data_IF_650037353686
#
_entry.id   IF_650037353686
#
_cell.length_a   1.000
_cell.length_b   1.000
_cell.length_c   1.000
_cell.angle_alpha   90.00
_cell.angle_beta   90.00
_cell.angle_gamma   90.00
#
_symmetry.space_group_name_H-M   'P 1'
#
loop_
_entity.id
_entity.type
_entity.pdbx_description
1 polymer ?
#
# COMPACT_ATOMS: atom_id res chain seq x y z
N UNK A 1 7.24 -19.43 -11.05
CA UNK A 1 6.75 -18.41 -9.87
C UNK A 1 6.42 -18.70 -8.80
N UNK A 2 6.98 -19.62 -8.16
CA UNK A 2 6.70 -20.23 -6.56
C UNK A 2 7.61 -20.23 -5.75
N UNK A 3 9.17 -19.71 -6.10
CA UNK A 3 10.49 -19.17 -5.33
C UNK A 3 10.15 -17.89 -4.62
N UNK A 4 9.51 -17.22 -5.08
CA UNK A 4 9.43 -15.70 -4.58
C UNK A 4 8.70 -15.38 -2.87
N UNK A 5 7.57 -16.78 -2.86
CA UNK A 5 6.88 -16.98 -1.91
C UNK A 5 7.26 -17.92 -0.80
N UNK A 6 8.65 -18.59 -0.50
CA UNK A 6 8.43 -19.35 0.44
C UNK A 6 8.04 -18.81 1.61
N UNK A 7 7.35 -19.99 2.49
CA UNK A 7 7.11 -19.60 3.93
C UNK A 7 6.03 -18.56 4.21
N UNK A 8 5.24 -17.94 3.41
CA UNK A 8 4.78 -16.79 3.53
C UNK A 8 3.47 -16.97 4.35
N UNK A 9 2.88 -18.38 4.92
CA UNK A 9 1.70 -18.63 5.93
C UNK A 9 2.91 -18.93 7.62
N UNK A 10 4.25 -19.02 7.68
CA UNK A 10 4.96 -19.25 8.25
C UNK A 10 5.12 -17.51 8.93
N UNK A 11 5.32 -17.02 7.99
CA UNK A 11 5.70 -15.17 8.09
C UNK A 11 4.40 -14.62 8.67
N UNK A 12 3.24 -14.56 8.25
CA UNK A 12 2.23 -14.53 8.66
C UNK A 12 1.95 -14.37 9.86
N UNK A 13 2.05 -15.74 10.65
CA UNK A 13 1.95 -15.95 11.98
C UNK A 13 3.23 -15.40 13.12
N UNK A 14 4.11 -15.54 12.23
CA UNK A 14 5.45 -14.48 13.15
C UNK A 14 4.99 -13.05 13.18
N UNK A 15 3.98 -12.61 12.07
CA UNK A 15 3.68 -11.01 11.94
C UNK A 15 2.66 -10.83 13.08
N UNK A 16 1.77 -11.92 13.43
CA UNK A 16 0.79 -11.80 14.36
C UNK A 16 1.34 -12.00 15.68
N UNK A 17 2.16 -13.22 16.22
CA UNK A 17 3.09 -13.65 17.24
C UNK A 17 3.88 -11.75 17.59
N UNK A 18 4.55 -10.86 16.85
CA UNK A 18 4.70 -10.06 16.24
C UNK A 18 4.12 -8.41 17.10
N UNK A 19 3.04 -8.77 16.94
CA UNK A 19 1.99 -7.66 17.10
C UNK A 19 1.63 -6.72 15.79
N UNK A 20 2.63 -7.67 15.03
CA UNK A 20 1.85 -6.75 13.63
C UNK A 20 0.63 -7.01 12.80
N UNK A 21 0.04 -5.45 12.91
CA UNK A 21 -1.43 -5.81 12.73
C UNK A 21 -1.73 -5.46 11.74
N UNK A 22 -1.55 -6.33 10.68
CA UNK A 22 -2.52 -5.31 9.07
C UNK A 22 -2.75 -6.27 8.18
N UNK A 23 -3.86 -6.14 7.28
CA UNK A 23 -4.23 -6.67 6.02
C UNK A 23 -3.36 -8.17 5.80
N UNK A 24 -3.60 -9.18 5.35
CA UNK A 24 -2.99 -10.61 4.94
C UNK A 24 -2.18 -9.79 3.51
N UNK A 25 -2.74 -9.39 2.71
CA UNK A 25 -3.03 -9.55 1.31
C UNK A 25 -1.44 -8.48 0.85
N UNK A 26 -1.86 -7.34 2.17
CA UNK A 26 -0.76 -6.22 2.01
C UNK A 26 0.04 -6.76 2.35
N UNK A 27 0.62 -7.82 3.42
CA UNK A 27 1.76 -8.34 4.11
C UNK A 27 2.66 -9.01 3.15
N UNK A 28 2.19 -10.50 2.44
CA UNK A 28 2.48 -10.63 1.76
C UNK A 28 2.94 -10.06 0.49
N UNK A 29 1.72 -9.13 -0.05
CA UNK A 29 2.43 -7.58 -1.17
C UNK A 29 3.89 -7.19 -0.91
N UNK A 30 3.98 -6.91 0.64
CA UNK A 30 5.30 -6.11 1.05
C UNK A 30 6.59 -6.78 1.49
N UNK A 31 6.26 -8.75 1.65
CA UNK A 31 7.17 -9.98 1.34
C UNK A 31 7.72 -10.01 0.28
N UNK A 32 6.21 -9.94 -0.92
CA UNK A 32 7.40 -10.13 -2.38
C UNK A 32 8.45 -9.23 -2.90
N UNK A 33 7.50 -7.59 -2.36
CA UNK A 33 8.30 -6.64 -3.01
C UNK A 33 10.01 -6.93 -2.12
N UNK A 34 9.99 -7.06 -1.16
CA UNK A 34 11.54 -7.56 -0.50
C UNK A 34 12.30 -8.53 -1.27
N UNK A 35 11.74 -9.61 -1.03
CA UNK A 35 12.39 -10.97 -1.49
C UNK A 35 12.64 -10.25 -3.32
N UNK A 36 12.10 -9.46 -4.65
CA UNK A 36 12.66 -9.07 -5.36
C UNK A 36 13.28 -8.09 -5.17
N UNK A 37 14.04 -7.87 -3.91
CA UNK A 37 15.40 -6.84 -3.72
C UNK A 37 15.16 -5.24 -3.46
N UNK A 38 13.50 -5.06 -3.81
CA UNK A 38 13.17 -3.52 -3.35
C UNK A 38 13.49 -3.16 -2.01
N UNK A 39 14.40 -2.57 -1.87
CA UNK A 39 14.59 -1.65 -0.05
C UNK A 39 13.63 -1.27 0.19
N UNK A 40 13.53 -1.41 1.52
CA UNK A 40 12.17 -0.68 2.61
C UNK A 40 12.05 0.51 2.74
N UNK A 41 13.16 1.66 2.51
CA UNK A 41 13.37 2.66 1.96
C UNK A 41 12.24 3.07 0.91
N UNK A 42 12.33 2.14 -0.22
CA UNK A 42 12.03 2.44 -1.57
C UNK A 42 10.25 2.21 -1.24
N UNK A 43 9.99 1.03 -0.34
CA UNK A 43 8.72 0.57 -0.13
C UNK A 43 8.15 1.96 0.57
N UNK A 44 8.74 2.22 1.50
CA UNK A 44 7.78 3.13 2.47
C UNK A 44 7.57 4.88 1.58
N UNK A 45 8.64 4.95 0.83
CA UNK A 45 8.28 6.50 0.21
C UNK A 45 7.20 6.34 -1.27
N UNK A 46 7.39 4.58 -1.52
CA UNK A 46 6.11 4.49 -2.64
C UNK A 46 4.50 4.79 -1.99
N UNK A 47 4.74 3.71 -0.74
CA UNK A 47 3.07 3.81 0.37
C UNK A 47 3.28 5.42 0.74
N UNK A 48 4.00 6.32 1.18
CA UNK A 48 3.49 7.46 1.58
C UNK A 48 3.12 8.32 0.51
N UNK A 49 3.66 7.96 -1.08
CA UNK A 49 3.36 9.04 -2.33
C UNK A 49 1.89 8.13 -2.52
N UNK A 50 1.66 7.04 -2.62
CA UNK A 50 0.35 6.89 -2.67
C UNK A 50 -0.83 7.25 -1.80
N UNK A 51 -0.69 7.51 -0.38
CA UNK A 51 -0.93 8.23 0.40
C UNK A 51 -1.53 9.41 0.17
N UNK A 52 -0.33 10.04 -0.66
CA UNK A 52 -1.23 11.70 -0.33
C UNK A 52 -1.57 11.70 -1.77
N UNK A 53 -1.66 10.77 -2.65
CA UNK A 53 -2.50 11.30 -3.72
C UNK A 53 -3.85 10.75 -3.77
N UNK A 54 -4.55 10.11 -2.71
CA UNK A 54 -5.39 9.60 -2.52
C UNK A 54 -6.63 10.69 -1.90
N UNK A 55 -5.61 11.58 -1.09
CA UNK A 55 -5.76 12.57 -0.45
C UNK A 55 -6.28 13.91 -1.01
N UNK A 56 -5.65 13.74 -1.98
CA UNK A 56 -5.88 15.00 -3.27
C UNK A 56 -6.69 15.03 -3.75
N UNK A 57 -7.54 13.50 -4.17
CA UNK A 57 -8.53 13.35 -5.46
C UNK A 57 -10.06 13.63 -4.86
N UNK A 58 -9.66 13.25 -3.49
CA UNK A 58 -11.14 14.38 -2.41
C UNK A 58 -11.54 15.12 -2.61
N UNK A 59 -10.58 16.60 -2.72
CA UNK A 59 -10.90 17.75 -2.60
C UNK A 59 -11.48 18.56 -4.07
N UNK A 60 -10.79 18.10 -4.99
CA UNK A 60 -11.67 18.81 -6.51
C UNK A 60 -12.74 17.96 -7.07
N UNK A 61 -13.38 17.72 -6.94
CA UNK A 61 -15.00 17.10 -7.39
C UNK A 61 -16.08 18.07 -6.78
N UNK A 62 -15.60 19.69 -6.39
CA UNK A 62 -16.82 20.05 -5.53
C UNK A 62 -16.51 21.68 -6.22
N UNK A 63 -16.41 21.80 -7.08
CA UNK A 63 -16.89 23.05 -7.92
C UNK A 63 -17.09 23.19 -9.83
N UNK A 64 -18.45 22.91 -9.77
CA UNK A 64 -18.93 22.71 -11.20
C UNK A 64 -20.76 22.89 -11.10
N UNK A 65 -20.66 24.16 -10.27
CA UNK A 65 -22.10 24.71 -10.48
C UNK A 65 -22.24 25.98 -11.17
N UNK A 66 -22.41 26.64 -12.48
CA UNK A 66 -23.28 27.46 -12.73
C UNK A 66 -22.81 29.47 -12.78
N UNK A 67 -22.22 29.54 -13.42
CA UNK A 67 -22.86 31.28 -13.87
C UNK A 67 -23.34 31.13 -15.29
N UNK A 68 -24.34 30.93 -16.35
CA UNK A 68 -25.00 31.46 -17.49
C UNK A 68 -26.02 32.10 -16.86
N UNK A 69 -25.72 33.45 -16.74
CA UNK A 69 -26.92 34.82 -17.52
C UNK A 69 -26.20 35.89 -17.13
N UNK A 70 -26.14 36.54 -17.91
CA UNK A 70 -26.92 36.79 -19.36
C UNK A 70 -26.38 38.24 -19.64
#
# INVERSE_FOLDING_TARGET
MSELRPHQDELLVLADLAGIHMDQEIFRSLVELLNMGVGPDAIYNLLKILRKRQNKGRRSHGSQRISKYK
#
